data_IF_442373107740
#
_entry.id   IF_442373107740
#
_cell.length_a   1.000
_cell.length_b   1.000
_cell.length_c   1.000
_cell.angle_alpha   90.00
_cell.angle_beta   90.00
_cell.angle_gamma   90.00
#
_symmetry.space_group_name_H-M   'P 1'
#
loop_
_entity.id
_entity.type
_entity.pdbx_description
1 polymer ?
#
# COMPACT_ATOMS: atom_id res chain seq x y z
N UNK A 1 21.62 -12.67 -5.71
CA UNK A 1 20.37 -13.79 -5.06
C UNK A 1 18.68 -12.49 -5.16
N UNK A 2 18.07 -12.17 -5.82
CA UNK A 2 17.20 -11.15 -5.48
C UNK A 2 16.08 -11.45 -4.71
N UNK A 3 15.75 -10.82 -3.91
CA UNK A 3 15.22 -10.75 -2.75
C UNK A 3 13.33 -10.83 -3.04
N UNK A 4 12.58 -11.72 -2.57
CA UNK A 4 11.43 -12.07 -2.70
C UNK A 4 10.38 -10.99 -1.96
N UNK A 5 9.24 -10.42 -2.85
CA UNK A 5 8.61 -9.93 -1.96
C UNK A 5 8.09 -10.06 -0.56
N UNK A 6 7.76 -11.23 0.24
CA UNK A 6 7.76 -11.79 1.00
C UNK A 6 8.96 -11.31 2.34
N UNK A 7 9.84 -11.32 1.87
CA UNK A 7 11.11 -11.11 2.43
C UNK A 7 11.39 -9.80 2.69
N UNK A 8 11.08 -8.58 1.55
CA UNK A 8 11.36 -7.25 1.60
C UNK A 8 10.25 -6.97 2.71
N UNK A 9 9.10 -7.39 2.43
CA UNK A 9 7.90 -6.61 3.07
C UNK A 9 8.11 -7.12 4.67
N UNK A 10 8.49 -8.38 5.15
CA UNK A 10 8.97 -8.61 6.23
C UNK A 10 9.98 -8.13 7.06
N UNK A 11 10.99 -7.07 6.16
CA UNK A 11 12.10 -7.14 6.73
C UNK A 11 12.19 -5.12 6.82
N UNK A 12 10.44 -4.99 6.54
CA UNK A 12 10.63 -3.16 6.62
C UNK A 12 9.84 -2.44 7.76
N UNK A 13 9.29 -3.76 8.55
CA UNK A 13 8.96 -3.42 10.42
C UNK A 13 7.63 -2.46 10.04
N UNK A 14 6.88 -1.94 9.04
CA UNK A 14 5.82 -1.29 8.87
C UNK A 14 4.54 -1.90 9.36
N UNK A 15 3.67 -0.81 10.19
CA UNK A 15 2.33 -1.06 9.96
C UNK A 15 1.33 -1.03 9.13
N UNK A 16 2.19 -0.99 7.84
CA UNK A 16 1.28 -1.01 6.92
C UNK A 16 1.12 -2.84 6.85
N UNK A 17 1.79 -3.87 7.25
CA UNK A 17 1.73 -5.34 6.60
C UNK A 17 0.61 -5.75 7.88
N UNK A 18 0.59 -5.62 9.13
CA UNK A 18 -0.43 -5.61 10.09
C UNK A 18 -1.66 -5.18 9.37
N UNK A 19 -1.61 -3.77 9.20
CA UNK A 19 -3.09 -3.14 8.26
C UNK A 19 -3.79 -3.96 7.38
N UNK A 20 -2.53 -4.92 6.15
CA UNK A 20 -3.36 -5.61 5.59
C UNK A 20 -3.62 -6.82 5.71
N UNK A 21 -3.34 -7.54 6.58
CA UNK A 21 -4.07 -8.77 7.12
C UNK A 21 -5.59 -8.80 6.72
N UNK A 22 -6.72 -7.79 6.96
CA UNK A 22 -7.95 -7.55 6.95
C UNK A 22 -8.36 -7.97 5.34
N UNK A 23 -7.33 -7.87 4.21
CA UNK A 23 -7.94 -8.07 2.89
C UNK A 23 -7.63 -9.97 2.78
N UNK A 24 -8.78 -10.34 1.80
CA UNK A 24 -8.65 -11.54 1.05
C UNK A 24 -6.86 -11.92 1.04
N UNK A 25 -6.85 -12.94 0.62
CA UNK A 25 -5.32 -13.24 0.50
C UNK A 25 -4.76 -13.10 -1.05
N UNK A 26 -5.71 -13.01 -2.00
CA UNK A 26 -5.27 -12.69 -3.44
C UNK A 26 -5.20 -11.16 -3.31
N UNK A 27 -5.91 -10.27 -2.62
CA UNK A 27 -5.70 -8.83 -2.56
C UNK A 27 -4.77 -8.52 -1.76
N UNK A 28 -4.58 -9.12 -0.86
CA UNK A 28 -3.17 -8.93 0.32
C UNK A 28 -2.03 -8.89 -0.91
N UNK A 29 -2.03 -10.26 -1.41
CA UNK A 29 -0.53 -10.73 -2.41
C UNK A 29 -0.18 -9.95 -3.40
N UNK A 30 -1.47 -9.14 -4.07
CA UNK A 30 -1.34 -7.66 -5.22
C UNK A 30 -0.66 -6.26 -4.07
N UNK A 31 -1.49 -6.07 -3.10
CA UNK A 31 -1.08 -4.87 -2.28
C UNK A 31 0.81 -4.82 -1.76
N UNK A 32 0.74 -6.02 -1.42
CA UNK A 32 2.55 -6.37 -0.83
C UNK A 32 3.29 -6.46 -2.11
N UNK A 33 2.97 -6.25 -3.30
CA UNK A 33 3.75 -6.56 -4.40
C UNK A 33 4.53 -4.91 -4.97
N UNK A 34 3.06 -4.24 -4.85
CA UNK A 34 2.85 -2.64 -4.65
C UNK A 34 3.97 -2.10 -3.52
N UNK A 35 3.76 -2.32 -2.85
CA UNK A 35 4.68 -2.16 -1.09
C UNK A 35 5.84 -2.33 -1.65
N UNK A 36 6.34 -4.03 -1.95
CA UNK A 36 7.32 -4.36 -2.48
C UNK A 36 8.38 -3.28 -3.52
N UNK A 37 7.75 -3.30 -4.76
CA UNK A 37 8.04 -2.23 -5.49
C UNK A 37 8.63 -0.68 -4.74
N UNK A 38 7.44 0.04 -4.25
CA UNK A 38 7.50 0.79 -3.28
C UNK A 38 9.07 0.81 -3.16
N UNK A 39 8.95 -0.36 -1.82
CA UNK A 39 10.64 0.07 -0.91
C UNK A 39 11.51 -0.54 -1.86
N UNK A 40 11.49 -1.56 -2.96
CA UNK A 40 12.69 -1.37 -3.62
C UNK A 40 13.83 -0.37 -4.16
N UNK A 41 12.54 0.27 -5.07
CA UNK A 41 12.71 1.80 -5.45
C UNK A 41 13.48 3.01 -4.78
N UNK A 42 12.52 3.17 -3.62
CA UNK A 42 12.93 3.69 -2.10
C UNK A 42 14.60 3.52 -1.84
N UNK A 43 14.85 2.17 -1.74
CA UNK A 43 16.50 1.34 -1.13
C UNK A 43 17.34 1.79 -2.62
N UNK A 44 16.77 2.00 -3.47
CA UNK A 44 17.64 2.46 -4.51
C UNK A 44 18.40 3.85 -3.99
N UNK A 45 17.81 4.48 -3.81
CA UNK A 45 17.94 6.07 -3.17
C UNK A 45 18.22 6.30 -1.47
N UNK A 46 18.08 5.55 -1.36
CA UNK A 46 18.70 6.08 0.02
C UNK A 46 19.88 5.00 0.46
N UNK A 47 20.29 3.83 -0.17
CA UNK A 47 21.26 3.31 -0.03
C UNK A 47 22.31 4.11 -0.19
N UNK A 48 23.49 4.04 0.75
CA UNK A 48 24.80 5.31 0.29
C UNK A 48 25.70 4.24 -0.72
N UNK A 49 25.96 5.49 -1.98
CA UNK A 49 26.75 5.09 -3.06
C UNK A 49 26.89 6.09 -4.11
N UNK A 50 27.62 5.96 -4.98
CA UNK A 50 27.62 7.06 -5.89
C UNK A 50 26.42 7.04 -6.59
N UNK A 51 25.77 8.44 -6.94
CA UNK A 51 24.82 8.66 -7.51
C UNK A 51 25.00 8.28 -9.04
N UNK A 52 25.55 7.69 -10.08
CA UNK A 52 25.56 7.27 -11.57
C UNK A 52 25.06 5.67 -11.13
N UNK A 53 25.46 4.65 -9.54
CA UNK A 53 24.68 3.59 -9.62
C UNK A 53 23.38 3.94 -9.15
N UNK A 54 22.94 4.66 -8.60
CA UNK A 54 21.45 5.03 -8.19
C UNK A 54 20.38 5.32 -8.90
N UNK A 55 20.92 6.21 -10.37
CA UNK A 55 20.65 6.17 -11.49
C UNK A 55 20.09 5.41 -12.36
N UNK A 56 21.44 4.42 -12.58
CA UNK A 56 21.44 3.18 -13.09
C UNK A 56 20.59 2.12 -12.43
N UNK A 57 20.45 2.08 -10.97
CA UNK A 57 19.17 1.10 -10.77
C UNK A 57 17.58 1.39 -10.53
N UNK A 58 17.64 3.09 -10.78
CA UNK A 58 16.38 3.29 -11.00
C UNK A 58 16.19 3.47 -12.92
N UNK A 59 16.86 3.20 -14.03
CA UNK A 59 17.14 2.99 -15.04
C UNK A 59 16.90 1.48 -15.56
N UNK A 60 16.88 0.53 -14.54
CA UNK A 60 16.97 -0.83 -14.59
C UNK A 60 15.68 -1.37 -13.98
N UNK A 61 15.18 -0.55 -13.40
CA UNK A 61 13.35 -0.47 -12.92
C UNK A 61 12.58 -0.27 -13.99
N UNK A 62 12.76 1.16 -14.56
CA UNK A 62 12.36 1.67 -15.96
C UNK A 62 11.97 0.46 -16.80
N UNK A 63 13.51 -0.09 -16.96
CA UNK A 63 13.38 -1.29 -18.34
C UNK A 63 12.60 -2.50 -17.71
N UNK A 64 12.87 -2.97 -16.21
CA UNK A 64 11.91 -3.77 -15.78
C UNK A 64 10.16 -3.24 -16.22
N UNK A 65 9.44 -1.98 -15.54
CA UNK A 65 8.33 -2.33 -16.30
C UNK A 65 8.33 -2.36 -17.37
N UNK A 66 8.70 -2.01 -18.47
CA UNK A 66 8.52 -2.22 -19.90
C UNK A 66 8.60 -3.31 -20.11
N UNK A 67 9.52 -4.89 -19.36
CA UNK A 67 9.11 -6.03 -19.67
C UNK A 67 7.74 -6.35 -19.03
N UNK A 68 7.45 -5.60 -17.94
CA UNK A 68 6.21 -5.95 -17.48
C UNK A 68 5.36 -5.48 -18.64
N UNK A 69 4.98 -5.05 -19.30
CA UNK A 69 4.48 -4.42 -20.59
C UNK A 69 4.37 -5.26 -21.50
N UNK A 70 5.39 -5.83 -21.71
CA UNK A 70 5.75 -6.79 -23.12
C UNK A 70 5.75 -8.18 -22.20
N UNK A 71 5.22 -8.66 -20.98
CA UNK A 71 4.59 -9.80 -20.18
C UNK A 71 5.44 -10.31 -19.99
N UNK A 72 7.13 -10.19 -19.98
CA UNK A 72 8.49 -10.90 -19.93
C UNK A 72 9.54 -10.27 -18.47
N UNK A 73 8.46 -10.24 -17.30
CA UNK A 73 9.23 -9.56 -16.16
C UNK A 73 10.44 -10.62 -15.57
N UNK A 74 11.62 -9.87 -15.45
CA UNK A 74 12.41 -10.59 -14.91
C UNK A 74 12.65 -10.80 -13.55
N UNK A 75 12.79 -9.85 -12.49
CA UNK A 75 13.13 -9.74 -10.91
C UNK A 75 11.59 -10.26 -10.94
N UNK A 76 11.66 -11.09 -9.58
CA UNK A 76 10.61 -11.46 -8.94
C UNK A 76 9.29 -10.49 -8.21
N UNK A 77 9.90 -9.35 -7.79
CA UNK A 77 8.64 -8.43 -7.50
C UNK A 77 7.97 -8.01 -9.14
N UNK A 78 8.87 -7.66 -10.12
CA UNK A 78 8.20 -7.73 -11.13
C UNK A 78 7.50 -8.32 -11.76
N UNK A 79 7.46 -9.50 -11.76
CA UNK A 79 6.58 -11.04 -12.04
C UNK A 79 5.51 -10.79 -11.08
N UNK A 80 5.39 -10.58 -9.92
CA UNK A 80 4.08 -9.82 -8.91
C UNK A 80 3.36 -8.95 -9.11
N UNK A 81 4.03 -7.60 -9.89
CA UNK A 81 3.38 -6.74 -10.79
C UNK A 81 2.74 -7.31 -11.79
N UNK A 82 3.08 -8.33 -12.65
CA UNK A 82 2.64 -8.32 -13.80
C UNK A 82 1.70 -9.21 -13.50
N UNK A 83 1.65 -9.65 -12.74
CA UNK A 83 0.13 -10.98 -12.24
C UNK A 83 -0.78 -9.57 -11.91
N UNK A 84 -0.47 -9.01 -10.65
CA UNK A 84 -1.31 -7.90 -9.91
C UNK A 84 -2.11 -7.27 -11.12
N UNK A 85 -1.17 -6.37 -11.72
CA UNK A 85 -1.64 -5.73 -12.66
C UNK A 85 -3.01 -6.31 -14.03
N UNK A 86 -2.50 -7.59 -14.18
CA UNK A 86 -3.77 -7.93 -15.01
C UNK A 86 -4.89 -8.76 -14.07
N UNK A 87 -4.61 -9.08 -12.91
CA UNK A 87 -6.02 -9.31 -11.98
C UNK A 87 -6.60 -8.49 -11.71
N UNK A 88 -6.13 -7.21 -11.38
CA UNK A 88 -6.78 -5.93 -10.79
C UNK A 88 -6.83 -4.58 -11.80
N UNK A 89 -6.39 -5.26 -12.64
CA UNK A 89 -6.09 -3.80 -13.98
C UNK A 89 -5.64 -2.47 -12.99
N UNK A 90 -4.08 -2.84 -12.29
CA UNK A 90 -3.18 -1.97 -12.41
C UNK A 90 -2.85 -1.34 -13.72
N UNK A 91 -3.15 0.25 -13.66
CA UNK A 91 -2.31 1.08 -14.40
C UNK A 91 -0.64 1.53 -14.50
N UNK A 92 -0.47 0.78 -14.98
CA UNK A 92 1.31 0.62 -15.30
C UNK A 92 1.90 2.08 -14.94
N UNK A 93 1.54 2.92 -15.56
CA UNK A 93 1.90 4.26 -15.64
C UNK A 93 2.08 4.68 -14.06
N UNK A 94 1.18 4.46 -13.65
CA UNK A 94 1.08 4.79 -12.05
C UNK A 94 2.79 4.19 -11.34
N UNK A 95 2.86 3.06 -11.86
CA UNK A 95 4.58 2.71 -11.31
C UNK A 95 5.63 3.64 -11.72
N UNK A 96 5.46 3.90 -12.73
CA UNK A 96 6.56 4.62 -13.65
C UNK A 96 6.39 6.06 -13.10
N UNK A 97 5.67 6.84 -12.55
CA UNK A 97 5.53 8.00 -11.61
C UNK A 97 6.02 7.98 -10.23
N UNK A 98 5.90 6.43 -9.71
CA UNK A 98 6.91 6.49 -8.37
C UNK A 98 8.21 6.56 -9.43
N UNK A 99 9.25 5.85 -10.02
CA UNK A 99 9.94 5.95 -10.57
C UNK A 99 10.57 7.31 -10.52
N UNK A 100 10.18 8.18 -10.77
CA UNK A 100 9.55 9.47 -11.61
C UNK A 100 10.26 10.28 -10.12
N UNK A 101 9.53 10.12 -8.95
CA UNK A 101 9.27 10.23 -7.55
C UNK A 101 10.77 10.22 -6.89
N UNK A 102 11.20 8.96 -7.36
CA UNK A 102 12.52 8.45 -7.07
C UNK A 102 13.33 9.50 -7.47
N UNK A 103 13.46 9.58 -9.19
CA UNK A 103 14.44 10.51 -9.68
C UNK A 103 14.35 11.89 -9.25
N UNK A 104 13.53 12.17 -8.44
CA UNK A 104 13.15 13.76 -7.92
C UNK A 104 14.11 13.71 -6.34
N UNK A 105 13.81 12.35 -5.53
CA UNK A 105 14.68 12.33 -4.35
C UNK A 105 16.17 12.37 -4.42
N UNK A 106 16.52 11.83 -5.97
CA UNK A 106 17.93 12.01 -6.31
C UNK A 106 18.79 13.02 -6.72
N UNK A 107 17.95 14.06 -6.70
CA UNK A 107 18.62 15.86 -6.56
C UNK A 107 18.41 16.27 -6.26
N UNK A 108 18.33 15.87 -4.65
CA UNK A 108 17.51 16.64 -3.45
C UNK A 108 17.17 17.07 -3.50
N UNK A 109 15.88 17.23 -2.68
CA UNK A 109 14.97 18.13 -2.66
C UNK A 109 14.77 18.76 -1.00
N UNK A 110 15.12 20.07 -1.05
CA UNK A 110 15.15 21.18 0.11
C UNK A 110 14.09 22.42 0.26
N UNK A 111 13.45 22.16 1.17
CA UNK A 111 12.67 23.13 1.10
C UNK A 111 12.11 23.78 -0.55
N UNK A 112 11.14 22.75 -1.66
CA UNK A 112 11.13 23.10 -2.49
C UNK A 112 9.91 24.15 -2.72
N UNK A 113 9.34 24.63 -4.13
CA UNK A 113 8.43 25.27 -4.05
C UNK A 113 6.99 24.80 -4.26
N UNK A 114 6.12 25.13 -4.48
CA UNK A 114 4.31 24.68 -3.78
C UNK A 114 4.18 23.37 -5.30
N UNK A 115 4.74 23.98 -6.30
CA UNK A 115 4.32 23.31 -7.78
C UNK A 115 5.07 21.76 -7.27
N UNK A 116 6.66 22.30 -7.29
CA UNK A 116 7.58 20.86 -7.41
C UNK A 116 6.85 19.72 -6.26
N UNK A 117 6.65 20.54 -4.93
CA UNK A 117 6.10 19.97 -3.66
C UNK A 117 4.76 18.70 -3.85
N UNK A 118 4.09 19.40 -4.99
CA UNK A 118 2.73 18.61 -5.47
C UNK A 118 3.03 18.12 -6.35
N UNK A 119 3.59 17.93 -7.54
CA UNK A 119 4.45 17.02 -8.52
C UNK A 119 5.01 16.05 -7.93
N UNK A 120 6.08 16.03 -6.34
CA UNK A 120 6.60 15.16 -5.76
C UNK A 120 5.50 14.69 -5.30
N UNK A 121 4.59 15.20 -4.37
CA UNK A 121 3.71 13.95 -3.60
C UNK A 121 2.31 13.46 -5.07
N UNK A 122 2.50 13.75 -5.77
CA UNK A 122 1.41 13.20 -6.76
C UNK A 122 2.24 11.67 -7.58
N UNK A 123 3.67 12.10 -7.56
CA UNK A 123 4.26 10.75 -7.99
C UNK A 123 4.65 9.73 -7.11
N UNK A 124 5.43 10.31 -5.96
CA UNK A 124 5.43 9.17 -4.92
C UNK A 124 4.41 8.52 -3.66
N UNK A 125 3.27 8.99 -3.51
CA UNK A 125 2.37 9.02 -2.94
C UNK A 125 0.42 9.05 -3.37
N UNK A 126 0.68 9.55 -4.55
CA UNK A 126 -0.52 9.73 -5.24
C UNK A 126 -0.69 8.63 -6.13
N UNK A 127 0.71 7.97 -6.73
CA UNK A 127 0.32 6.94 -7.33
C UNK A 127 0.11 5.61 -6.83
N UNK A 128 0.77 5.55 -5.89
CA UNK A 128 0.78 4.85 -4.98
C UNK A 128 -0.78 4.44 -4.16
N UNK A 129 -1.50 5.58 -4.40
CA UNK A 129 -3.04 6.00 -3.23
C UNK A 129 -3.99 5.17 -4.60
N UNK A 130 -3.53 5.36 -6.32
CA UNK A 130 -4.18 4.94 -7.50
C UNK A 130 -4.41 3.39 -7.42
N UNK A 131 -3.14 2.86 -7.11
CA UNK A 131 -2.89 1.48 -7.54
C UNK A 131 -3.38 0.58 -6.12
N UNK A 132 -3.55 0.92 -5.03
CA UNK A 132 -4.40 0.62 -4.07
C UNK A 132 -5.71 0.53 -3.95
N UNK A 133 -6.28 1.67 -4.70
CA UNK A 133 -7.92 1.47 -5.05
C UNK A 133 -8.24 0.78 -6.25
N UNK A 134 -7.10 0.28 -7.23
CA UNK A 134 -7.96 -0.74 -7.75
C UNK A 134 -7.74 -2.02 -7.04
N UNK A 135 -6.30 -2.01 -6.26
CA UNK A 135 -6.01 -3.87 -5.65
C UNK A 135 -7.27 -3.84 -4.49
N UNK A 136 -7.73 -3.14 -3.63
CA UNK A 136 -9.19 -2.43 -3.04
C UNK A 136 -10.55 -3.04 -3.49
N UNK A 137 -10.21 -3.13 -4.87
CA UNK A 137 -11.91 -2.63 -5.34
C UNK A 137 -12.50 -2.23 -5.45
N UNK A 138 -12.10 -0.74 -5.14
CA UNK A 138 -12.56 0.45 -4.45
C UNK A 138 -12.75 1.60 -5.66
N UNK A 139 -12.02 1.20 -7.05
CA UNK A 139 -12.42 1.92 -8.46
C UNK A 139 -13.50 2.23 -8.96
N UNK A 140 -13.52 3.65 -8.97
CA UNK A 140 -15.10 3.57 -9.37
C UNK A 140 -14.86 5.37 -10.53
N UNK A 141 -13.62 5.15 -11.44
CA UNK A 141 -13.50 6.47 -12.22
C UNK A 141 -12.54 7.72 -11.23
N UNK A 142 -13.35 9.03 -11.31
CA UNK A 142 -13.20 10.34 -11.05
C UNK A 142 -13.18 10.40 -9.45
N UNK A 143 -14.34 9.52 -9.24
CA UNK A 143 -14.32 9.81 -7.71
C UNK A 143 -14.01 8.90 -6.58
N UNK A 144 -12.77 7.84 -7.48
CA UNK A 144 -11.64 7.20 -6.47
C UNK A 144 -10.46 7.82 -6.83
N UNK A 145 -10.25 8.28 -8.12
CA UNK A 145 -9.24 9.01 -8.09
C UNK A 145 -9.00 10.29 -7.34
N UNK A 146 -10.00 10.94 -7.15
CA UNK A 146 -9.92 12.22 -6.11
C UNK A 146 -9.32 11.76 -4.98
N UNK A 147 -10.47 10.94 -4.22
CA UNK A 147 -10.15 10.14 -3.07
C UNK A 147 -8.87 9.82 -2.71
N UNK A 148 -8.19 9.01 -3.81
CA UNK A 148 -6.98 8.26 -3.36
C UNK A 148 -5.96 9.30 -3.46
N UNK A 149 -6.12 10.23 -4.11
CA UNK A 149 -5.02 11.84 -4.39
C UNK A 149 -5.16 12.67 -3.06
N UNK A 150 -6.00 12.95 -2.94
CA UNK A 150 -6.42 13.39 -1.42
C UNK A 150 -6.21 12.56 -0.18
N UNK A 151 -6.00 11.49 0.16
CA UNK A 151 -5.96 10.97 0.93
C UNK A 151 -4.66 10.53 1.07
N UNK A 152 -3.69 10.41 -0.34
CA UNK A 152 -2.39 10.33 -0.45
C UNK A 152 -2.01 11.43 0.35
N UNK A 153 -1.94 12.55 -0.34
CA UNK A 153 -1.66 13.76 -0.21
C UNK A 153 -1.61 13.91 0.96
N UNK A 154 -2.67 13.69 2.22
CA UNK A 154 -2.42 13.80 3.32
C UNK A 154 -1.55 12.79 4.10
N UNK A 155 -1.41 12.13 3.63
CA UNK A 155 -0.14 11.19 4.59
C UNK A 155 0.84 11.22 4.15
N UNK A 156 1.28 11.85 2.76
CA UNK A 156 2.83 12.50 2.44
C UNK A 156 3.32 13.37 3.18
N UNK A 157 1.93 14.28 3.63
CA UNK A 157 2.50 15.50 4.13
C UNK A 157 2.70 15.08 5.99
N UNK A 158 1.72 14.60 5.87
CA UNK A 158 1.87 13.94 7.54
C UNK A 158 3.67 13.33 7.58
N UNK A 159 3.71 12.71 6.47
CA UNK A 159 5.13 11.89 6.72
C UNK A 159 6.64 12.81 6.38
N UNK A 160 5.85 13.78 5.49
CA UNK A 160 7.18 15.28 5.52
C UNK A 160 7.61 15.92 7.10
N UNK A 161 6.17 16.45 7.62
CA UNK A 161 5.94 16.78 8.71
C UNK A 161 6.74 15.85 9.64
N UNK A 162 6.41 14.61 10.19
CA UNK A 162 6.84 13.73 10.98
C UNK A 162 8.45 13.57 10.79
N UNK A 163 9.05 13.68 9.85
CA UNK A 163 10.24 13.26 9.44
C UNK A 163 11.25 14.44 9.79
N UNK A 164 10.83 15.69 8.84
CA UNK A 164 11.34 16.97 9.65
C UNK A 164 11.82 17.48 11.25
N UNK A 165 10.67 16.73 11.97
CA UNK A 165 11.31 16.71 13.46
C UNK A 165 12.35 16.24 13.71
N UNK A 166 12.98 15.36 12.97
CA UNK A 166 13.76 14.70 13.35
C UNK A 166 15.72 15.17 12.75
N UNK A 167 15.37 15.82 11.91
CA UNK A 167 16.40 17.07 11.72
C UNK A 167 16.64 17.94 12.81
N UNK A 168 18.17 18.01 12.58
CA UNK A 168 19.09 19.41 13.35
C UNK A 168 18.72 20.53 13.01
N UNK A 169 17.74 21.16 13.14
CA UNK A 169 17.83 22.97 12.16
C UNK A 169 16.93 22.18 10.97
N UNK A 170 15.77 22.74 10.89
CA UNK A 170 14.81 23.00 9.53
C UNK A 170 15.70 22.37 8.06
N UNK A 171 17.16 23.32 8.04
CA UNK A 171 18.08 23.22 7.15
C UNK A 171 18.45 21.63 6.25
N UNK A 172 17.70 21.50 5.35
CA UNK A 172 17.79 20.11 4.92
C UNK A 172 16.33 19.18 4.63
N UNK A 173 15.27 19.67 5.37
CA UNK A 173 13.97 19.30 5.26
C UNK A 173 12.99 19.59 3.81
N UNK A 174 12.48 18.27 2.91
CA UNK A 174 11.38 18.65 1.89
C UNK A 174 10.70 19.22 2.47
N UNK A 175 10.10 19.54 3.46
CA UNK A 175 9.11 20.47 4.03
C UNK A 175 9.49 22.04 3.54
N UNK A 176 8.28 23.02 2.98
CA UNK A 176 8.38 24.03 2.10
C UNK A 176 8.28 25.09 3.52
N UNK A 177 8.82 26.31 3.14
CA UNK A 177 9.30 27.10 3.99
C UNK A 177 7.63 27.56 4.96
N UNK A 178 6.41 27.58 3.68
CA UNK A 178 4.79 27.71 4.30
C UNK A 178 4.39 26.21 5.29
N UNK A 179 5.47 25.78 5.33
CA UNK A 179 4.42 23.99 6.33
C UNK A 179 5.22 24.59 7.30
N UNK A 180 7.06 25.46 7.56
CA UNK A 180 7.51 25.38 8.52
C UNK A 180 6.43 26.14 9.93
N UNK A 181 6.25 26.19 10.64
CA UNK A 181 5.76 27.33 12.08
C UNK A 181 7.04 28.55 12.15
N UNK A 182 6.39 29.38 11.45
CA UNK A 182 7.26 30.45 11.90
C UNK A 182 7.81 30.66 13.82
N UNK A 183 8.64 30.98 13.81
CA UNK A 183 9.81 31.22 15.45
C UNK A 183 8.24 31.90 16.00
N UNK A 184 7.66 31.24 17.20
CA UNK A 184 6.75 31.39 17.46
C UNK A 184 6.69 32.64 18.33
N UNK A 185 6.67 33.52 17.67
CA UNK A 185 5.76 35.04 18.41
C UNK A 185 4.70 34.72 18.77
N UNK A 186 3.92 34.53 19.18
CA UNK A 186 2.83 34.44 20.61
C UNK A 186 2.44 33.03 19.93
N UNK A 187 1.54 32.68 21.37
CA UNK A 187 0.48 31.47 21.53
C UNK A 187 -0.59 31.95 20.40
N UNK A 188 -0.87 30.85 20.05
CA UNK A 188 -2.55 31.05 19.55
C UNK A 188 -3.45 32.01 20.46
N UNK A 189 -4.07 33.03 19.53
CA UNK A 189 -5.33 33.32 20.27
C UNK A 189 -6.58 32.01 20.88
N UNK A 190 -7.15 32.50 22.13
CA UNK A 190 -7.69 31.32 22.34
C UNK A 190 -8.76 31.32 21.68
N UNK A 191 -9.26 32.12 20.88
CA UNK A 191 -10.44 32.15 20.21
C UNK A 191 -10.63 31.58 18.64
N UNK A 192 -9.64 30.48 18.23
CA UNK A 192 -9.87 29.77 17.10
C UNK A 192 -9.60 28.39 17.61
N UNK A 193 -10.12 28.10 18.78
CA UNK A 193 -10.32 26.94 19.21
C UNK A 193 -11.92 26.63 19.10
N UNK A 194 -12.05 26.05 18.07
CA UNK A 194 -13.68 25.39 17.82
C UNK A 194 -13.77 24.44 18.92
N UNK A 195 -14.94 24.10 19.17
CA UNK A 195 -15.14 22.89 19.84
C UNK A 195 -15.01 22.10 18.63
N UNK A 196 -14.00 20.61 19.62
CA UNK A 196 -13.93 19.66 18.29
C UNK A 196 -14.97 18.75 18.27
N UNK A 197 -15.71 18.93 17.04
CA UNK A 197 -16.94 17.66 16.85
C UNK A 197 -16.64 16.72 17.92
N UNK A 198 -17.56 16.31 18.23
CA UNK A 198 -17.53 15.26 18.92
C UNK A 198 -17.41 13.92 18.14
N UNK A 199 -16.08 13.44 18.44
CA UNK A 199 -16.02 11.73 18.10
C UNK A 199 -17.20 11.00 18.28
N UNK A 200 -17.68 10.69 17.04
CA UNK A 200 -18.90 9.56 17.71
C UNK A 200 -18.24 8.33 18.29
N UNK A 201 -19.08 7.99 19.35
CA UNK A 201 -19.10 7.22 20.06
C UNK A 201 -18.58 5.76 19.57
N UNK A 202 -17.73 5.07 19.57
CA UNK A 202 -17.08 3.64 18.84
C UNK A 202 -18.51 2.70 18.86
N UNK A 203 -19.26 2.52 18.43
CA UNK A 203 -20.41 1.84 18.08
C UNK A 203 -19.82 0.58 19.07
N UNK A 204 -20.30 -0.09 19.99
CA UNK A 204 -20.31 -1.08 21.09
C UNK A 204 -20.03 -2.64 19.94
N UNK A 205 -19.37 -2.82 20.07
CA UNK A 205 -19.39 -4.36 19.63
C UNK A 205 -20.25 -5.00 19.48
N UNK A 206 -21.15 -5.54 18.81
CA UNK A 206 -22.70 -6.71 19.54
C UNK A 206 -21.39 -7.68 19.78
N UNK A 207 -22.34 -7.85 20.93
CA UNK A 207 -21.64 -9.07 21.78
C UNK A 207 -21.63 -10.69 20.39
N UNK A 208 -20.79 -11.35 20.35
CA UNK A 208 -20.72 -11.97 19.74
C UNK A 208 -21.86 -12.97 20.22
N UNK A 209 -22.54 -13.65 18.92
CA UNK A 209 -23.95 -14.29 19.47
C UNK A 209 -23.15 -15.62 20.00
N UNK A 210 -24.34 -16.45 20.63
CA UNK A 210 -23.53 -17.54 21.41
C UNK A 210 -23.54 -19.00 20.26
N UNK A 211 -22.38 -19.62 19.82
CA UNK A 211 -22.83 -20.28 18.82
C UNK A 211 -24.13 -21.00 18.98
N UNK A 212 -24.32 -21.74 18.15
CA UNK A 212 -25.58 -22.19 17.71
C UNK A 212 -25.35 -23.58 18.47
N UNK A 213 -26.65 -24.23 19.31
CA UNK A 213 -26.34 -25.71 19.58
C UNK A 213 -26.14 -26.72 18.26
N UNK A 214 -25.20 -27.87 18.53
CA UNK A 214 -24.84 -28.81 17.66
C UNK A 214 -26.07 -29.30 17.04
N UNK A 215 -26.58 -29.56 15.81
CA UNK A 215 -27.34 -30.35 15.19
C UNK A 215 -27.49 -31.62 15.44
N UNK A 216 -28.50 -32.84 15.66
CA UNK A 216 -28.47 -33.54 15.92
C UNK A 216 -27.98 -34.55 14.78
N UNK A 217 -27.36 -35.33 15.13
CA UNK A 217 -26.79 -36.62 14.32
C UNK A 217 -28.17 -37.25 13.23
N UNK A 218 -27.92 -37.57 12.34
CA UNK A 218 -29.44 -38.84 11.23
C UNK A 218 -29.16 -39.87 12.07
N UNK A 219 -30.52 -39.93 12.84
CA UNK A 219 -30.40 -41.45 12.90
C UNK A 219 -30.11 -42.44 11.75
N UNK A 220 -29.32 -43.19 11.54
CA UNK A 220 -29.38 -44.36 10.96
C UNK A 220 -30.47 -45.15 11.17
N UNK A 221 -31.48 -45.25 10.33
CA UNK A 221 -32.50 -46.69 10.13
C UNK A 221 -31.46 -47.76 9.40
N UNK A 222 -31.71 -48.83 10.44
CA UNK A 222 -30.71 -50.51 9.91
C UNK A 222 -31.89 -50.63 9.18
N UNK A 223 -31.45 -50.53 7.83
CA UNK A 223 -32.50 -51.61 6.94
C UNK A 223 -31.41 -52.60 7.03
N UNK A 224 -32.42 -53.80 8.00
CA UNK A 224 -32.24 -55.04 7.92
C UNK A 224 -32.71 -56.02 6.20
N UNK A 225 -31.32 -55.74 5.26
CA UNK A 225 -31.47 -56.61 4.37
C UNK A 225 -31.64 -58.50 4.85
N UNK A 226 -32.53 -58.86 5.17
CA UNK A 226 -33.14 -60.60 5.31
C UNK A 226 -32.29 -60.50 4.11
N UNK A 227 -31.36 -61.63 4.44
CA UNK A 227 -31.09 -62.68 3.24
C UNK A 227 -31.68 -63.62 3.52
N UNK A 228 -32.05 -64.29 2.02
CA UNK A 228 -32.78 -65.21 1.44
C UNK A 228 -32.29 -65.83 0.95
N UNK A 229 -31.52 -66.77 1.39
CA UNK A 229 -30.56 -68.08 -0.02
C UNK A 229 -31.75 -69.15 0.05
N UNK A 230 -32.32 -69.25 -0.76
CA UNK A 230 -32.54 -70.70 -0.99
C UNK A 230 -32.47 -71.18 -2.60
N UNK A 231 -31.14 -71.69 -2.95
CA UNK A 231 -31.03 -73.17 -3.37
C UNK A 231 -31.88 -73.14 -4.84
N UNK A 232 -30.92 -74.28 -5.61
CA UNK A 232 -30.90 -74.52 -7.22
C UNK A 232 -31.55 -75.20 -7.72
N UNK A 233 -31.64 -75.62 -9.44
CA UNK A 233 -31.86 -76.34 -10.46
C UNK A 233 -33.26 -75.78 -10.84
N UNK A 234 -33.59 -75.66 -12.27
CA UNK A 234 -33.02 -76.80 -13.07
C UNK A 234 -32.59 -75.97 -14.39
#
# INVERSE_FOLDING_TARGET
MQMGVAEIVSGSGSSFRAGMRVLPAPRRRAILAVYAFCRVVDDVVDTPGPEAEKRAGLDAWEAELTRIREGRPRTPVGREIAHAARAYDLPLEEFDLVIDGMRMDLRGMIAPDAATLDAYVRRVAGAVGILSMHVFGAWRGEASRRFALSLAEALQLTNILRDARRMPGWAGSTCPPSFCPRPASRRLPREHRRPRPACPRPRRRPRAARPAPPMPEPRARSARIRGCASRPRC
#
